data_IF_936295409825
#
_entry.id   IF_936295409825
#
_cell.length_a   1.000
_cell.length_b   1.000
_cell.length_c   1.000
_cell.angle_alpha   90.00
_cell.angle_beta   90.00
_cell.angle_gamma   90.00
#
_symmetry.space_group_name_H-M   'P 1'
#
loop_
_entity.id
_entity.type
_entity.pdbx_description
1 polymer ?
#
# COMPACT_ATOMS: atom_id res chain seq x y z
N UNK A 1 -9.50 39.78 54.41
CA UNK A 1 -9.80 38.92 52.78
C UNK A 1 -8.97 38.39 52.70
N UNK A 2 -7.17 39.36 52.43
CA UNK A 2 -5.85 38.51 52.14
C UNK A 2 -5.35 36.85 52.76
N UNK A 3 -5.87 36.82 54.15
CA UNK A 3 -5.61 35.70 54.47
C UNK A 3 -6.47 34.43 53.43
N UNK A 4 -7.73 34.39 53.27
CA UNK A 4 -8.60 33.59 53.17
C UNK A 4 -7.79 33.42 51.27
N UNK A 5 -7.13 34.17 50.44
CA UNK A 5 -6.74 33.97 49.03
C UNK A 5 -5.75 33.16 49.29
N UNK A 6 -4.56 32.89 50.06
CA UNK A 6 -3.72 32.19 50.38
C UNK A 6 -3.80 30.71 50.50
N UNK A 7 -5.23 30.44 51.81
CA UNK A 7 -5.80 29.10 51.83
C UNK A 7 -6.19 28.57 50.45
N UNK A 8 -7.09 29.67 49.56
CA UNK A 8 -7.72 28.99 48.08
C UNK A 8 -6.49 28.52 47.35
N UNK A 9 -5.21 29.37 47.73
CA UNK A 9 -4.17 28.78 46.22
C UNK A 9 -3.33 27.98 46.91
N UNK A 10 -2.89 27.85 48.00
CA UNK A 10 -2.50 26.43 48.38
C UNK A 10 -3.08 25.30 48.10
N UNK A 11 -4.40 25.11 48.19
CA UNK A 11 -5.44 23.95 47.81
C UNK A 11 -5.54 23.89 46.61
N UNK A 12 -5.35 24.74 45.67
CA UNK A 12 -5.24 23.94 43.57
C UNK A 12 -3.78 24.15 43.83
N UNK A 13 -2.92 24.21 44.53
CA UNK A 13 -1.67 23.64 44.35
C UNK A 13 -1.50 22.45 44.26
N UNK A 14 -2.12 22.19 45.75
CA UNK A 14 -2.36 20.36 46.35
C UNK A 14 -3.39 19.86 45.48
N UNK A 15 -4.10 20.19 44.28
CA UNK A 15 -4.57 18.85 43.51
C UNK A 15 -4.07 19.00 42.39
N UNK A 16 -3.24 19.93 41.83
CA UNK A 16 -2.14 19.65 40.51
C UNK A 16 -1.34 18.62 40.55
N UNK A 17 -0.87 17.62 41.96
CA UNK A 17 0.23 16.24 42.01
C UNK A 17 -0.39 15.06 41.77
N UNK A 18 -1.68 15.02 41.69
CA UNK A 18 -2.22 13.82 41.42
C UNK A 18 -3.10 13.66 40.11
N UNK A 19 -2.31 14.00 39.33
CA UNK A 19 -2.74 13.75 37.53
C UNK A 19 -1.69 13.25 36.79
N UNK A 20 -0.73 12.42 36.80
CA UNK A 20 -0.11 11.46 36.07
C UNK A 20 0.24 10.31 37.00
N UNK A 21 -0.46 9.54 37.47
CA UNK A 21 -0.03 7.97 37.67
C UNK A 21 -0.94 7.41 36.67
N UNK A 22 -0.39 7.55 35.48
CA UNK A 22 -0.36 6.66 34.19
C UNK A 22 0.14 5.44 34.14
N UNK A 23 -0.42 4.81 35.12
CA UNK A 23 0.17 3.22 34.56
C UNK A 23 -0.11 2.87 33.25
N UNK A 24 0.82 3.24 32.50
CA UNK A 24 1.32 2.70 31.07
C UNK A 24 1.63 1.62 31.15
N UNK A 25 1.03 0.45 31.84
CA UNK A 25 1.87 -0.76 31.59
C UNK A 25 2.51 -0.95 30.34
N UNK A 26 3.23 -0.17 29.79
CA UNK A 26 4.26 -0.31 28.70
C UNK A 26 4.75 -1.47 28.75
N UNK A 27 4.45 -2.30 28.45
CA UNK A 27 4.58 -4.06 28.35
C UNK A 27 5.70 -3.76 27.05
N UNK A 28 6.92 -3.57 27.13
CA UNK A 28 7.88 -3.10 26.31
C UNK A 28 7.39 -4.79 25.10
N UNK A 29 7.90 -4.33 24.03
CA UNK A 29 7.31 -5.67 22.93
C UNK A 29 8.43 -6.63 23.01
N UNK A 30 8.30 -7.96 23.16
CA UNK A 30 9.74 -8.72 22.93
C UNK A 30 10.03 -8.63 22.05
N UNK A 31 11.59 -8.58 22.64
CA UNK A 31 12.88 -8.61 21.37
C UNK A 31 12.38 -9.37 20.56
N UNK A 32 12.92 -8.75 18.91
CA UNK A 32 12.93 -9.86 17.95
C UNK A 32 14.19 -10.47 18.16
N UNK A 33 14.12 -12.10 18.62
CA UNK A 33 15.11 -12.42 18.57
C UNK A 33 16.58 -12.64 17.14
N UNK A 34 17.60 -12.68 17.84
CA UNK A 34 18.70 -12.89 16.89
C UNK A 34 18.94 -13.24 15.88
N UNK A 35 18.21 -14.55 15.65
CA UNK A 35 18.54 -15.44 15.30
C UNK A 35 16.97 -15.13 14.55
N UNK A 36 16.10 -14.43 13.89
CA UNK A 36 14.81 -14.44 12.96
C UNK A 36 15.13 -14.07 12.05
N UNK A 37 14.94 -14.73 10.65
CA UNK A 37 14.85 -14.54 9.56
C UNK A 37 14.31 -12.67 9.09
N UNK A 38 13.65 -12.32 10.03
CA UNK A 38 12.94 -10.65 9.53
C UNK A 38 12.72 -10.68 7.82
N UNK A 39 11.19 -11.51 8.20
CA UNK A 39 11.03 -11.35 6.94
C UNK A 39 10.00 -10.06 6.51
N UNK A 40 10.07 -9.87 5.23
CA UNK A 40 9.19 -8.61 4.79
C UNK A 40 8.78 -8.50 3.27
N UNK A 41 7.72 -7.65 3.22
CA UNK A 41 7.09 -7.37 2.07
C UNK A 41 8.09 -5.95 1.56
N UNK A 42 8.78 -6.26 0.40
CA UNK A 42 9.21 -5.07 -0.04
C UNK A 42 8.60 -4.06 -0.49
N UNK A 43 8.99 -2.57 0.22
CA UNK A 43 8.20 -1.45 0.39
C UNK A 43 7.85 -0.82 -1.06
N UNK A 44 8.57 -1.22 -2.19
CA UNK A 44 8.58 -0.81 -3.72
C UNK A 44 7.27 -1.96 -4.60
N UNK A 45 7.03 -2.93 -3.20
CA UNK A 45 6.20 -3.51 -4.26
C UNK A 45 4.70 -2.85 -4.56
N UNK A 46 4.24 -2.97 -6.21
CA UNK A 46 2.96 -2.47 -6.59
C UNK A 46 1.86 -2.70 -5.57
N UNK A 47 1.23 -1.73 -5.51
CA UNK A 47 -0.15 -2.25 -5.08
C UNK A 47 -1.53 -2.04 -5.70
N UNK A 48 -1.27 -2.31 -6.98
CA UNK A 48 -2.00 -1.87 -7.93
C UNK A 48 -1.63 -2.79 -8.76
N UNK A 49 -2.42 -3.67 -9.64
CA UNK A 49 -2.13 -4.74 -10.89
C UNK A 49 -3.03 -4.76 -11.87
N UNK A 50 -2.91 -3.48 -12.72
CA UNK A 50 -3.78 -3.03 -14.10
C UNK A 50 -3.57 -4.36 -15.11
N UNK A 51 -4.50 -4.68 -15.77
CA UNK A 51 -4.22 -5.38 -17.48
C UNK A 51 -5.49 -5.04 -17.95
N UNK A 52 -4.87 -4.96 -19.01
CA UNK A 52 -5.98 -5.07 -20.22
C UNK A 52 -7.05 -6.73 -20.35
N UNK A 53 -8.17 -5.95 -21.04
CA UNK A 53 -9.00 -7.31 -21.23
C UNK A 53 -8.63 -8.20 -21.82
N UNK A 54 -8.99 -9.89 -21.70
CA UNK A 54 -8.01 -10.33 -21.94
C UNK A 54 -6.50 -11.11 -22.00
N UNK A 55 -6.13 -10.19 -20.95
CA UNK A 55 -4.54 -10.01 -20.71
C UNK A 55 -4.33 -10.95 -19.68
N UNK A 56 -3.81 -11.92 -19.20
CA UNK A 56 -3.21 -12.25 -17.86
C UNK A 56 -2.54 -11.49 -17.01
N UNK A 57 -3.15 -10.86 -15.55
CA UNK A 57 -2.15 -10.17 -14.70
C UNK A 57 -0.87 -10.56 -14.21
N UNK A 58 0.55 -10.00 -14.33
CA UNK A 58 1.79 -10.49 -14.01
C UNK A 58 1.37 -9.94 -12.24
N UNK A 59 1.09 -10.78 -11.23
CA UNK A 59 1.20 -9.81 -10.00
C UNK A 59 2.01 -10.87 -9.23
N UNK A 60 3.34 -10.15 -9.50
CA UNK A 60 4.54 -10.50 -8.33
C UNK A 60 4.67 -9.62 -7.47
N UNK A 61 5.15 -10.29 -6.15
CA UNK A 61 5.01 -9.50 -4.89
C UNK A 61 6.62 -10.08 -4.53
N UNK A 62 7.24 -8.61 -4.40
CA UNK A 62 8.95 -9.57 -3.78
C UNK A 62 8.88 -9.58 -2.02
N UNK A 63 8.79 -10.55 -1.98
CA UNK A 63 9.64 -10.72 -0.14
C UNK A 63 10.50 -11.11 0.14
N UNK A 64 11.11 -10.32 0.62
CA UNK A 64 12.68 -10.15 1.28
C UNK A 64 12.86 -10.44 2.77
N UNK A 65 14.18 -11.04 3.03
CA UNK A 65 14.65 -11.15 4.45
C UNK A 65 15.74 -10.82 4.88
N UNK A 66 16.16 -10.73 6.51
CA UNK A 66 17.27 -9.95 6.72
C UNK A 66 18.35 -11.14 6.91
N UNK A 67 17.94 -11.80 7.55
CA UNK A 67 18.68 -13.52 7.65
C UNK A 67 18.73 -14.59 6.56
N UNK A 68 19.48 -14.92 5.78
CA UNK A 68 19.47 -15.73 4.34
C UNK A 68 20.14 -16.76 4.68
N UNK A 69 20.72 -17.47 5.24
CA UNK A 69 21.87 -18.51 5.83
C UNK A 69 21.08 -19.54 5.46
N UNK A 70 20.05 -19.97 6.06
CA UNK A 70 19.37 -21.21 5.67
C UNK A 70 18.23 -21.35 4.78
N UNK A 71 18.14 -21.98 3.74
CA UNK A 71 16.72 -22.47 3.28
C UNK A 71 15.27 -22.34 4.22
N UNK A 72 14.33 -21.45 3.55
CA UNK A 72 13.33 -21.81 4.21
C UNK A 72 11.99 -21.26 3.70
N UNK A 73 10.31 -21.66 4.36
CA UNK A 73 9.45 -21.96 3.67
C UNK A 73 8.85 -20.74 4.92
N UNK A 74 7.91 -19.74 4.19
CA UNK A 74 7.44 -18.88 5.22
C UNK A 74 6.17 -18.80 5.02
N UNK A 75 5.18 -18.96 5.80
CA UNK A 75 3.60 -19.13 5.94
C UNK A 75 3.25 -17.88 5.42
N UNK A 76 2.69 -17.73 4.60
CA UNK A 76 1.63 -16.63 3.90
C UNK A 76 0.24 -16.44 4.59
N UNK A 77 -0.13 -15.12 5.53
CA UNK A 77 -1.55 -15.35 5.84
C UNK A 77 -2.09 -14.35 5.38
N UNK A 78 -3.55 -15.07 4.21
CA UNK A 78 -4.12 -14.39 4.29
C UNK A 78 -5.32 -13.78 5.07
N UNK A 79 -5.07 -12.34 5.03
CA UNK A 79 -6.44 -11.78 5.81
C UNK A 79 -7.69 -11.63 5.39
N UNK A 80 -7.85 -11.43 3.94
CA UNK A 80 -8.65 -11.70 3.00
C UNK A 80 -8.66 -11.57 1.97
N UNK A 81 -9.29 -12.31 0.66
CA UNK A 81 -9.62 -11.85 -0.60
C UNK A 81 -10.48 -11.89 -0.96
N UNK A 82 -10.58 -11.72 -2.65
CA UNK A 82 -11.60 -11.58 -3.60
C UNK A 82 -11.81 -13.22 -3.68
N UNK A 83 -13.03 -13.62 -3.55
CA UNK A 83 -13.11 -15.01 -4.61
C UNK A 83 -12.60 -15.17 -5.90
N UNK A 84 -12.04 -16.27 -6.64
CA UNK A 84 -11.00 -16.18 -8.03
C UNK A 84 -9.68 -16.15 -7.22
N UNK A 85 -9.17 -15.21 -6.53
CA UNK A 85 -7.25 -15.24 -6.18
C UNK A 85 -6.89 -16.45 -5.89
N UNK A 86 -6.01 -16.89 -6.57
CA UNK A 86 -5.04 -18.00 -5.96
C UNK A 86 -3.92 -17.56 -5.24
N UNK A 87 -3.92 -17.66 -4.13
CA UNK A 87 -2.60 -16.44 -3.18
C UNK A 87 -2.10 -18.14 -2.44
N UNK A 88 -0.67 -18.31 -2.86
CA UNK A 88 0.12 -19.52 -2.35
C UNK A 88 0.09 -19.24 -0.47
N UNK A 89 0.40 -20.52 -0.46
CA UNK A 89 -0.11 -20.50 1.45
C UNK A 89 1.56 -20.18 2.15
N UNK A 90 1.85 -20.33 1.06
CA UNK A 90 3.86 -20.04 1.66
C UNK A 90 4.36 -19.79 0.35
N UNK A 91 5.82 -18.68 0.90
CA UNK A 91 7.34 -18.33 0.16
C UNK A 91 8.44 -18.76 0.20
N UNK A 92 8.74 -19.37 -1.04
CA UNK A 92 10.50 -20.71 -0.40
C UNK A 92 11.37 -19.85 -0.81
N UNK A 93 12.15 -19.32 0.22
CA UNK A 93 13.60 -19.03 -0.23
C UNK A 93 14.60 -20.16 0.15
N UNK A 94 15.61 -20.23 -1.02
CA UNK A 94 16.60 -20.88 -1.05
C UNK A 94 17.92 -20.68 -0.05
N UNK A 95 18.74 -21.06 0.49
CA UNK A 95 20.12 -21.03 1.25
C UNK A 95 21.03 -19.94 0.48
N UNK A 96 21.26 -18.40 1.06
CA UNK A 96 21.92 -17.47 0.61
C UNK A 96 20.51 -16.56 -0.15
N UNK A 97 19.61 -17.21 -0.25
CA UNK A 97 18.65 -15.94 -0.88
C UNK A 97 18.01 -14.83 -0.25
N UNK A 98 18.21 -13.84 -0.14
CA UNK A 98 17.42 -12.64 0.53
C UNK A 98 16.26 -12.67 -0.62
N UNK A 99 15.98 -12.13 -1.47
CA UNK A 99 14.72 -12.41 -2.07
C UNK A 99 13.83 -13.15 -2.77
N UNK A 100 12.44 -13.64 -2.62
CA UNK A 100 12.08 -14.40 -3.63
C UNK A 100 10.67 -13.69 -3.82
N UNK A 101 10.10 -14.12 -4.71
CA UNK A 101 8.23 -14.02 -5.33
C UNK A 101 7.77 -14.62 -4.96
N UNK A 102 6.58 -14.17 -4.62
CA UNK A 102 5.11 -14.50 -4.32
C UNK A 102 4.39 -13.89 -5.53
N UNK A 103 3.54 -15.04 -6.32
CA UNK A 103 2.83 -14.70 -7.29
C UNK A 103 1.51 -15.01 -7.41
N UNK A 104 1.16 -14.46 -7.31
CA UNK A 104 -0.77 -14.33 -6.87
C UNK A 104 -1.63 -14.84 -8.29
N UNK A 105 -1.72 -15.85 -8.40
CA UNK A 105 -3.11 -16.02 -9.42
C UNK A 105 -4.38 -15.82 -9.40
N UNK A 106 -5.00 -15.24 -10.48
CA UNK A 106 -6.56 -15.23 -10.57
C UNK A 106 -6.88 -15.86 -11.73
N UNK A 107 -7.99 -16.15 -11.77
CA UNK A 107 -9.57 -16.74 -12.31
C UNK A 107 -9.45 -15.90 -13.39
N UNK A 108 -11.05 -16.34 -13.76
CA UNK A 108 -11.56 -15.77 -14.93
C UNK A 108 -11.73 -14.41 -14.53
N UNK A 109 -11.03 -13.09 -14.64
CA UNK A 109 -11.68 -11.68 -14.12
C UNK A 109 -13.52 -10.89 -14.84
N UNK A 110 -13.67 -10.19 -14.24
CA UNK A 110 -14.84 -9.23 -14.62
C UNK A 110 -14.40 -8.26 -15.04
N UNK A 111 -14.18 -7.79 -15.92
CA UNK A 111 -14.03 -5.78 -16.81
C UNK A 111 -14.60 -5.26 -15.53
N UNK A 112 -13.75 -4.11 -14.97
CA UNK A 112 -14.01 -3.41 -13.92
C UNK A 112 -14.33 -3.49 -12.51
N UNK A 113 -14.20 -4.77 -12.50
CA UNK A 113 -13.91 -5.45 -10.84
C UNK A 113 -12.72 -5.12 -10.11
N UNK A 114 -12.53 -4.75 -9.01
CA UNK A 114 -11.34 -5.24 -8.18
C UNK A 114 -11.65 -6.52 -7.52
N UNK A 115 -10.26 -7.20 -7.88
CA UNK A 115 -9.71 -8.47 -7.02
C UNK A 115 -8.90 -7.81 -5.72
N UNK A 116 -9.59 -7.68 -4.62
CA UNK A 116 -8.63 -7.02 -3.59
C UNK A 116 -7.68 -8.65 -2.60
N UNK A 117 -6.80 -8.32 -2.53
CA UNK A 117 -6.39 -9.14 -1.32
C UNK A 117 -5.54 -8.42 0.04
N UNK A 118 -5.74 -8.86 1.08
CA UNK A 118 -4.65 -8.26 2.06
C UNK A 118 -3.78 -9.70 2.95
N UNK A 119 -2.78 -9.69 2.97
CA UNK A 119 -1.76 -10.58 3.47
C UNK A 119 -0.82 -9.97 4.77
N UNK A 120 -0.62 -10.67 5.31
CA UNK A 120 0.64 -10.88 6.36
C UNK A 120 1.40 -12.28 6.44
N UNK A 121 2.55 -11.55 7.09
CA UNK A 121 3.46 -12.62 7.88
C UNK A 121 3.08 -12.73 9.19
N UNK A 122 3.64 -14.26 9.79
CA UNK A 122 3.51 -14.13 10.81
C UNK A 122 4.43 -13.43 12.17
N UNK A 123 3.95 -13.55 13.32
CA UNK A 123 5.26 -12.74 13.65
C UNK A 123 6.50 -13.25 14.66
N UNK A 124 6.73 -14.62 14.03
CA UNK A 124 7.61 -15.10 14.08
C UNK A 124 8.88 -15.43 13.20
N UNK A 125 8.28 -15.05 11.78
CA UNK A 125 8.95 -14.77 10.80
C UNK A 125 9.20 -13.17 10.65
N UNK A 126 8.42 -12.34 11.27
CA UNK A 126 8.36 -10.43 10.63
C UNK A 126 8.58 -9.92 12.11
N UNK A 127 9.61 -8.92 12.09
CA UNK A 127 9.61 -7.93 13.15
C UNK A 127 8.48 -6.63 12.62
N UNK A 128 7.10 -6.64 13.92
CA UNK A 128 6.59 -5.39 13.27
C UNK A 128 6.41 -4.38 13.40
N UNK A 129 7.53 -4.06 14.21
CA UNK A 129 8.25 -3.12 14.67
C UNK A 129 9.31 -2.03 14.50
N UNK A 130 10.09 -3.25 13.18
CA UNK A 130 11.87 -2.27 13.38
C UNK A 130 11.40 -3.01 11.83
N UNK A 131 10.73 -2.08 10.37
CA UNK A 131 10.39 -2.55 9.20
C UNK A 131 10.93 -1.28 8.29
N UNK A 132 12.69 -1.46 8.32
CA UNK A 132 13.52 -0.60 7.79
C UNK A 132 13.57 -0.62 6.21
N UNK A 133 12.81 -1.67 5.68
CA UNK A 133 12.82 -1.61 4.29
C UNK A 133 11.74 -2.48 3.46
N UNK A 134 10.77 -2.54 4.29
CA UNK A 134 9.75 -3.42 3.72
C UNK A 134 8.04 -2.85 4.69
N UNK A 135 7.62 -3.97 5.05
CA UNK A 135 6.13 -4.25 5.74
C UNK A 135 5.83 -5.26 5.48
N UNK A 136 5.38 -5.54 6.98
CA UNK A 136 4.82 -7.21 7.01
C UNK A 136 3.27 -7.58 6.75
N UNK A 137 2.76 -6.60 6.41
CA UNK A 137 1.19 -6.21 5.94
C UNK A 137 1.67 -6.11 5.07
N UNK A 138 0.88 -6.34 3.65
CA UNK A 138 0.44 -6.01 2.38
C UNK A 138 -0.76 -6.00 2.02
N UNK A 139 -0.97 -5.07 0.82
CA UNK A 139 -2.29 -5.31 0.74
C UNK A 139 -1.98 -4.70 -0.92
N UNK A 140 -3.44 -5.11 -2.15
CA UNK A 140 -3.02 -5.03 -3.05
C UNK A 140 -4.75 -5.33 -3.85
N UNK A 141 -4.81 -4.91 -5.19
CA UNK A 141 -6.10 -5.50 -6.27
C UNK A 141 -5.22 -6.03 -7.39
N UNK A 142 -5.78 -6.60 -7.66
CA UNK A 142 -5.80 -6.72 -9.40
C UNK A 142 -7.38 -6.07 -10.12
N UNK A 143 -7.36 -5.78 -11.49
CA UNK A 143 -8.80 -4.88 -11.98
C UNK A 143 -7.93 -5.44 -13.72
N UNK A 144 -8.76 -5.83 -14.19
CA UNK A 144 -9.04 -6.14 -15.73
C UNK A 144 -9.69 -4.44 -16.44
N UNK A 145 -8.88 -3.73 -17.06
CA UNK A 145 -9.66 -2.63 -17.41
C UNK A 145 -9.03 -1.76 -18.68
N UNK A 146 -10.15 -1.45 -19.79
CA UNK A 146 -9.94 -0.57 -20.73
C UNK A 146 -9.91 0.92 -20.44
N UNK A 147 -9.93 1.37 -21.84
CA UNK A 147 -10.29 3.21 -21.58
C UNK A 147 -10.98 3.71 -22.54
N UNK A 148 -12.18 4.37 -21.41
CA UNK A 148 -13.44 4.42 -21.79
C UNK A 148 -13.80 5.67 -22.28
N UNK A 149 -14.12 6.60 -23.05
CA UNK A 149 -14.88 8.06 -22.85
C UNK A 149 -15.05 8.53 -21.50
N UNK A 150 -14.78 9.63 -20.81
CA UNK A 150 -15.39 10.03 -19.61
C UNK A 150 -16.05 10.90 -19.86
N UNK A 151 -15.16 12.33 -20.69
CA UNK A 151 -15.89 13.18 -21.03
C UNK A 151 -15.67 13.55 -22.55
N UNK A 152 -16.38 13.60 -23.22
CA UNK A 152 -16.39 14.38 -24.51
C UNK A 152 -16.55 15.45 -25.04
N UNK A 153 -15.44 15.50 -26.12
CA UNK A 153 -15.43 17.19 -26.61
C UNK A 153 -15.12 18.33 -25.60
N UNK A 154 -14.33 17.70 -25.06
CA UNK A 154 -13.43 18.81 -24.03
C UNK A 154 -12.52 19.65 -24.32
N UNK A 155 -12.85 20.70 -23.87
CA UNK A 155 -11.98 22.03 -23.97
C UNK A 155 -10.85 21.69 -22.85
N UNK A 156 -9.70 22.09 -23.90
CA UNK A 156 -8.37 21.31 -22.95
C UNK A 156 -7.16 22.59 -23.32
N UNK A 157 -7.16 23.85 -22.20
CA UNK A 157 -6.28 25.20 -22.55
C UNK A 157 -5.20 24.71 -22.17
N UNK A 158 -4.01 25.12 -22.61
CA UNK A 158 -2.50 24.94 -22.51
C UNK A 158 -1.70 26.53 -23.14
N UNK A 159 -1.19 26.41 -21.76
CA UNK A 159 0.33 27.43 -22.40
C UNK A 159 1.49 27.38 -22.48
N UNK A 160 1.69 27.21 -24.03
CA UNK A 160 3.24 27.47 -23.98
C UNK A 160 4.24 28.57 -24.87
N UNK A 161 4.87 28.96 -23.92
CA UNK A 161 5.93 29.95 -24.65
C UNK A 161 5.29 31.17 -24.19
N UNK A 162 4.20 31.28 -23.29
CA UNK A 162 2.85 32.44 -23.05
C UNK A 162 2.11 32.43 -24.10
N UNK A 163 2.01 31.58 -24.64
CA UNK A 163 0.87 31.71 -25.77
C UNK A 163 -0.16 30.63 -25.43
N UNK A 164 -1.91 31.04 -25.34
CA UNK A 164 -2.51 30.11 -24.69
C UNK A 164 -3.06 29.18 -25.71
N UNK A 165 -3.40 28.06 -26.22
CA UNK A 165 -3.72 27.48 -26.98
C UNK A 165 -4.77 26.39 -26.45
N UNK A 166 -6.51 26.39 -27.24
CA UNK A 166 -7.34 26.21 -26.69
C UNK A 166 -7.18 24.47 -27.42
N UNK A 167 -7.53 23.04 -27.41
CA UNK A 167 -8.06 21.97 -28.12
C UNK A 167 -9.12 21.80 -27.87
N UNK A 168 -10.11 20.59 -28.79
CA UNK A 168 -10.92 19.90 -27.95
C UNK A 168 -10.65 18.61 -28.27
N UNK A 169 -10.80 18.19 -27.46
CA UNK A 169 -10.40 16.44 -27.36
C UNK A 169 -11.03 15.53 -25.97
N UNK A 170 -11.36 14.04 -26.45
CA UNK A 170 -12.17 13.42 -25.40
C UNK A 170 -10.68 12.89 -24.33
N UNK A 171 -11.33 13.00 -22.93
CA UNK A 171 -10.69 12.41 -22.16
C UNK A 171 -11.80 10.98 -21.74
N UNK A 172 -10.41 10.30 -21.61
CA UNK A 172 -10.62 8.63 -21.26
C UNK A 172 -10.18 8.57 -20.36
N UNK A 173 -11.10 7.45 -19.26
CA UNK A 173 -10.61 7.27 -17.89
C UNK A 173 -10.75 5.15 -18.23
N UNK A 174 -9.53 4.79 -17.35
CA UNK A 174 -9.43 3.62 -17.02
C UNK A 174 -9.99 2.73 -16.18
N UNK A 175 -10.94 2.43 -16.76
CA UNK A 175 -11.77 1.95 -16.10
C UNK A 175 -12.59 2.43 -14.69
N UNK A 176 -12.34 1.47 -13.26
CA UNK A 176 -12.97 2.71 -12.22
C UNK A 176 -11.92 3.11 -11.14
N UNK A 177 -10.83 3.08 -12.20
CA UNK A 177 -10.01 4.31 -11.82
C UNK A 177 -9.69 5.77 -11.37
N UNK A 178 -8.54 6.05 -10.72
CA UNK A 178 -8.30 7.89 -11.09
C UNK A 178 -7.54 8.13 -11.93
N UNK A 179 -7.35 6.97 -12.85
CA UNK A 179 -6.26 7.50 -14.12
C UNK A 179 -6.91 8.21 -15.05
N UNK A 180 -6.95 8.78 -15.61
CA UNK A 180 -7.19 9.55 -17.33
C UNK A 180 -6.10 9.90 -17.69
N UNK A 181 -6.24 9.42 -19.35
CA UNK A 181 -5.30 10.48 -20.10
C UNK A 181 -6.78 11.15 -21.48
N UNK A 182 -5.45 11.85 -22.25
CA UNK A 182 -5.89 12.72 -23.22
C UNK A 182 -5.08 11.93 -24.20
N UNK A 183 -5.67 11.55 -25.11
CA UNK A 183 -4.87 10.83 -26.80
C UNK A 183 -4.17 11.78 -27.40
N UNK A 184 -2.93 11.30 -27.83
CA UNK A 184 -2.70 12.48 -28.69
C UNK A 184 -2.64 13.64 -28.27
N UNK A 185 -1.67 14.25 -27.32
CA UNK A 185 -1.87 15.66 -26.49
C UNK A 185 -0.76 16.24 -27.44
N UNK A 186 -1.87 17.54 -27.86
CA UNK A 186 -1.26 18.84 -28.58
C UNK A 186 -0.71 18.33 -29.76
N UNK A 187 -1.27 17.07 -30.46
CA UNK A 187 -0.54 16.68 -32.06
C UNK A 187 0.61 16.12 -31.68
N UNK A 188 1.27 15.68 -30.25
CA UNK A 188 2.49 15.18 -30.50
C UNK A 188 2.64 13.26 -30.61
N UNK A 189 1.46 12.84 -31.00
CA UNK A 189 1.60 11.10 -31.33
C UNK A 189 1.97 10.77 -29.44
N UNK A 190 1.73 11.55 -28.41
CA UNK A 190 1.89 10.59 -26.83
C UNK A 190 0.68 11.20 -27.07
N UNK A 191 -0.07 10.32 -25.77
CA UNK A 191 -1.14 10.04 -24.96
C UNK A 191 -0.34 11.11 -23.28
N UNK A 192 -1.47 12.10 -22.87
CA UNK A 192 -0.83 12.74 -21.38
C UNK A 192 -1.85 11.43 -20.28
N UNK A 193 -0.86 11.19 -19.54
CA UNK A 193 -1.82 10.30 -18.44
C UNK A 193 -1.55 11.16 -17.24
N UNK A 194 -2.86 11.55 -16.29
CA UNK A 194 -3.02 12.10 -14.86
C UNK A 194 -3.40 11.45 -14.15
N UNK A 195 -3.59 12.04 -12.95
CA UNK A 195 -4.13 11.46 -12.20
C UNK A 195 -4.99 12.20 -11.20
N UNK A 196 -6.38 12.17 -10.78
CA UNK A 196 -7.76 12.94 -10.11
C UNK A 196 -8.16 12.46 -8.80
#
# INVERSE_FOLDING_TARGET
MKKYIYQIMMMFIAVGFVACDSDDDYTAGTPTPANSMQVYFDADNSTDFICAPGEEPNVEIKVSRMNATEEAEVPIICKSATEGLMIPATVKFKAGEKTTTLAIGVGQMEEDKKYSFSLSLGDEYADHYAQLKGVSHYSGYILEASWKTYVKDATITWTVGGTQQTWTKDIERLGSTNRYRIKDFVGSGLDMVFLV
#
